data_IF_057999805559
#
_entry.id   IF_057999805559
#
_cell.length_a   1.000
_cell.length_b   1.000
_cell.length_c   1.000
_cell.angle_alpha   90.00
_cell.angle_beta   90.00
_cell.angle_gamma   90.00
#
_symmetry.space_group_name_H-M   'P 1'
#
loop_
_entity.id
_entity.type
_entity.pdbx_description
1 polymer ?
#
# COMPACT_ATOMS: atom_id res chain seq x y z
N UNK A 1 -5.99 -58.71 30.71
CA UNK A 1 -5.66 -57.59 31.10
C UNK A 1 -5.73 -56.25 29.89
N UNK A 2 -6.79 -55.96 30.78
CA UNK A 2 -7.18 -54.58 30.67
C UNK A 2 -6.38 -53.22 29.85
N UNK A 3 -7.17 -53.19 28.58
CA UNK A 3 -6.86 -51.89 27.79
C UNK A 3 -7.99 -50.74 28.24
N UNK A 4 -7.64 -49.72 28.81
CA UNK A 4 -8.47 -48.68 29.38
C UNK A 4 -8.70 -47.30 28.63
N UNK A 5 -9.64 -47.27 28.08
CA UNK A 5 -10.15 -45.91 27.23
C UNK A 5 -10.35 -44.85 27.59
N UNK A 6 -9.69 -43.70 27.20
CA UNK A 6 -9.80 -42.15 27.54
C UNK A 6 -10.78 -42.09 26.78
N UNK A 7 -11.51 -40.93 27.50
CA UNK A 7 -12.75 -40.34 26.91
C UNK A 7 -11.93 -39.01 26.01
N UNK A 8 -12.95 -38.67 24.85
CA UNK A 8 -12.17 -37.33 23.66
C UNK A 8 -13.45 -36.43 24.85
N UNK A 9 -13.28 -35.12 24.63
CA UNK A 9 -14.12 -33.84 25.26
C UNK A 9 -14.06 -33.33 23.70
N UNK A 10 -15.48 -33.30 23.74
CA UNK A 10 -16.13 -32.62 22.59
C UNK A 10 -16.20 -31.35 23.12
N UNK A 11 -15.65 -29.92 22.47
CA UNK A 11 -16.26 -28.59 23.04
C UNK A 11 -17.12 -28.10 22.01
N UNK A 12 -18.46 -28.20 22.45
CA UNK A 12 -19.41 -27.59 21.70
C UNK A 12 -19.34 -25.85 21.92
N UNK A 13 -18.91 -25.54 20.50
CA UNK A 13 -18.77 -24.09 20.36
C UNK A 13 -20.28 -23.35 19.84
N UNK A 14 -21.21 -22.76 20.88
CA UNK A 14 -22.12 -22.32 20.85
C UNK A 14 -21.63 -21.09 20.15
N UNK A 15 -22.12 -20.67 18.64
CA UNK A 15 -22.34 -19.32 18.29
C UNK A 15 -23.31 -18.42 18.75
N UNK A 16 -23.02 -17.66 18.98
CA UNK A 16 -23.70 -16.70 19.79
C UNK A 16 -23.67 -15.46 18.90
N UNK A 17 -24.85 -15.50 18.37
CA UNK A 17 -25.43 -14.50 17.24
C UNK A 17 -25.43 -13.14 18.30
N UNK A 18 -24.46 -11.81 17.76
CA UNK A 18 -24.63 -10.76 18.20
C UNK A 18 -24.84 -9.39 17.03
N UNK A 19 -26.38 -8.86 17.26
CA UNK A 19 -26.98 -8.47 16.70
C UNK A 19 -26.08 -7.39 15.58
N UNK A 20 -26.21 -6.97 14.36
CA UNK A 20 -25.93 -6.22 13.29
C UNK A 20 -26.67 -4.66 14.42
N UNK A 21 -25.59 -3.97 14.67
CA UNK A 21 -26.16 -2.23 14.83
C UNK A 21 -25.54 -1.76 13.53
N UNK A 22 -26.53 -1.69 12.71
CA UNK A 22 -26.60 -0.43 11.55
C UNK A 22 -25.69 0.81 11.81
N UNK A 23 -24.55 0.80 11.86
CA UNK A 23 -23.81 2.45 12.11
C UNK A 23 -24.26 3.27 10.79
N UNK A 24 -23.96 4.35 10.94
CA UNK A 24 -24.26 5.20 9.50
C UNK A 24 -23.19 4.84 8.51
N UNK A 25 -23.27 4.90 7.46
CA UNK A 25 -22.21 4.82 6.08
C UNK A 25 -21.26 6.08 6.15
N UNK A 26 -20.22 5.99 6.83
CA UNK A 26 -19.49 7.19 6.19
C UNK A 26 -18.94 6.72 5.34
N UNK A 27 -19.68 7.88 4.37
CA UNK A 27 -19.03 7.94 2.62
C UNK A 27 -17.69 7.89 3.08
N UNK A 28 -16.86 6.75 1.93
CA UNK A 28 -15.64 7.20 1.76
C UNK A 28 -15.73 7.18 0.29
N UNK A 29 -15.19 8.66 -0.10
CA UNK A 29 -15.04 9.05 -1.20
C UNK A 29 -14.13 8.13 -2.11
N UNK A 30 -14.73 7.64 -2.73
CA UNK A 30 -14.28 6.72 -3.70
C UNK A 30 -13.88 7.69 -5.20
N UNK A 31 -12.94 8.96 -4.77
CA UNK A 31 -13.18 9.58 -5.87
C UNK A 31 -11.88 9.00 -7.41
N UNK A 32 -12.52 9.00 -7.92
CA UNK A 32 -11.74 8.36 -9.51
C UNK A 32 -11.88 6.82 -9.99
N UNK A 33 -12.63 6.26 -9.40
CA UNK A 33 -13.06 4.95 -9.88
C UNK A 33 -14.77 5.10 -11.01
N UNK A 34 -14.47 5.59 -11.56
CA UNK A 34 -15.40 5.21 -12.66
C UNK A 34 -15.10 6.53 -14.01
N UNK A 35 -14.59 6.37 -15.00
CA UNK A 35 -15.07 7.23 -16.52
C UNK A 35 -15.37 5.87 -17.24
N UNK A 36 -16.45 5.65 -18.34
CA UNK A 36 -16.72 4.83 -18.93
C UNK A 36 -15.94 5.56 -20.27
N UNK A 37 -15.60 3.73 -21.00
CA UNK A 37 -14.91 3.56 -22.49
C UNK A 37 -15.67 4.52 -23.05
N UNK A 38 -14.40 5.79 -23.73
CA UNK A 38 -14.71 6.06 -25.04
C UNK A 38 -13.72 5.28 -26.19
N UNK A 39 -14.69 4.59 -27.11
CA UNK A 39 -13.52 3.97 -28.14
C UNK A 39 -13.25 5.53 -29.04
N UNK A 40 -12.39 5.69 -29.46
CA UNK A 40 -11.45 6.52 -30.69
C UNK A 40 -10.42 6.62 -30.68
N UNK A 41 -9.66 6.38 -32.12
CA UNK A 41 -8.54 6.09 -32.90
C UNK A 41 -7.43 7.16 -32.81
N UNK A 42 -6.42 6.99 -32.93
CA UNK A 42 -4.67 7.53 -33.61
C UNK A 42 -4.38 8.44 -32.05
N UNK A 43 -2.79 7.72 -32.07
CA UNK A 43 -1.53 7.82 -31.46
C UNK A 43 -1.23 9.61 -31.93
N UNK A 44 -1.31 10.44 -30.88
CA UNK A 44 -0.32 11.19 -30.45
C UNK A 44 0.39 10.58 -29.05
N UNK A 45 1.98 10.84 -28.91
CA UNK A 45 2.59 10.97 -27.84
C UNK A 45 2.10 11.16 -26.27
N UNK A 46 2.27 9.11 -26.41
CA UNK A 46 2.03 9.17 -24.99
C UNK A 46 2.32 9.55 -23.82
N UNK A 47 3.48 10.60 -23.72
CA UNK A 47 3.97 11.28 -22.53
C UNK A 47 2.93 12.40 -22.11
N UNK A 48 2.15 12.71 -22.90
CA UNK A 48 1.50 13.88 -22.56
C UNK A 48 -0.37 13.11 -22.25
N UNK A 49 -0.49 12.36 -22.60
CA UNK A 49 -1.41 11.32 -22.30
C UNK A 49 -1.68 11.10 -20.83
N UNK A 50 -0.15 10.97 -20.34
CA UNK A 50 -0.71 10.13 -18.53
C UNK A 50 -0.36 11.18 -17.90
N UNK A 51 -0.50 12.57 -17.84
CA UNK A 51 -0.84 13.64 -17.10
C UNK A 51 -2.28 14.26 -16.87
N UNK A 52 -2.67 13.32 -17.84
CA UNK A 52 -4.75 13.81 -17.82
C UNK A 52 -5.40 13.27 -16.50
N UNK A 53 -5.06 12.21 -15.66
CA UNK A 53 -5.82 11.73 -15.01
C UNK A 53 -5.53 11.98 -13.25
N UNK A 54 -4.42 12.78 -13.25
CA UNK A 54 -4.09 13.21 -12.05
C UNK A 54 -4.83 14.39 -11.83
N UNK A 55 -6.13 14.17 -11.28
CA UNK A 55 -7.06 15.47 -10.55
C UNK A 55 -6.58 15.83 -9.11
N UNK A 56 -6.11 17.13 -8.64
CA UNK A 56 -5.02 17.75 -7.43
C UNK A 56 -6.45 17.17 -6.47
N UNK A 57 -6.70 16.00 -5.59
CA UNK A 57 -7.12 15.85 -4.69
C UNK A 57 -7.59 17.04 -3.70
N UNK A 58 -8.78 17.88 -3.45
CA UNK A 58 -9.01 18.93 -2.53
C UNK A 58 -9.07 18.32 -1.14
N UNK A 59 -7.94 18.37 -0.23
CA UNK A 59 -8.07 18.09 0.71
C UNK A 59 -9.19 18.97 1.65
N UNK A 60 -10.03 18.68 2.36
CA UNK A 60 -10.04 19.89 3.23
C UNK A 60 -9.10 20.47 4.28
N UNK A 61 -8.92 21.42 4.77
CA UNK A 61 -8.05 22.06 5.37
C UNK A 61 -8.08 21.35 7.12
N UNK A 62 -6.41 21.07 7.35
CA UNK A 62 -6.62 20.39 8.43
C UNK A 62 -7.35 21.92 10.25
N UNK A 63 -8.47 21.13 9.70
CA UNK A 63 -9.38 21.97 10.88
C UNK A 63 -9.23 20.96 12.25
N UNK A 64 -7.99 21.11 13.18
CA UNK A 64 -8.52 21.40 14.42
C UNK A 64 -7.50 20.04 14.97
N UNK A 65 -6.30 19.73 15.60
CA UNK A 65 -5.77 18.82 16.36
C UNK A 65 -7.08 17.44 16.60
N UNK A 66 -6.09 16.37 16.68
CA UNK A 66 -7.35 15.23 16.36
C UNK A 66 -8.13 15.16 17.54
N UNK A 67 -9.34 14.11 17.87
CA UNK A 67 -9.56 13.85 19.25
C UNK A 67 -8.62 13.25 19.88
N UNK A 68 -7.57 12.59 19.35
CA UNK A 68 -6.42 11.69 19.90
C UNK A 68 -5.36 12.71 20.36
N UNK A 69 -5.01 12.64 21.45
CA UNK A 69 -4.08 13.28 22.24
C UNK A 69 -2.77 12.48 21.76
N UNK A 70 -1.42 12.25 20.47
CA UNK A 70 -1.04 11.50 20.47
C UNK A 70 -0.19 11.02 21.54
N UNK A 71 0.21 9.52 21.58
CA UNK A 71 -0.19 9.12 22.98
C UNK A 71 1.50 8.95 23.10
N UNK A 72 1.80 9.97 24.08
CA UNK A 72 3.85 9.93 24.36
C UNK A 72 3.90 8.96 24.92
N UNK A 73 3.31 8.05 25.01
CA UNK A 73 3.57 6.57 25.02
C UNK A 73 4.84 5.75 24.43
N UNK A 74 6.00 5.36 24.72
CA UNK A 74 6.70 4.57 23.34
C UNK A 74 5.80 3.02 23.17
N UNK A 75 4.69 3.20 23.20
CA UNK A 75 3.63 1.62 23.16
C UNK A 75 2.77 2.15 22.29
N UNK A 76 2.97 1.91 21.04
CA UNK A 76 2.57 2.92 20.06
C UNK A 76 1.09 2.28 19.35
N UNK A 77 0.28 3.08 18.91
CA UNK A 77 -0.78 3.19 18.46
C UNK A 77 -0.04 3.73 17.21
N UNK A 78 -1.02 2.92 16.24
CA UNK A 78 -0.57 2.70 14.89
C UNK A 78 -0.86 4.35 14.25
N UNK A 79 -2.29 4.37 14.39
CA UNK A 79 -2.91 5.97 14.24
C UNK A 79 -2.14 6.88 14.57
N UNK A 80 -1.34 6.90 15.88
CA UNK A 80 -0.55 7.94 16.48
C UNK A 80 0.39 8.83 15.75
N UNK A 81 1.22 7.14 15.41
CA UNK A 81 2.15 7.31 14.33
C UNK A 81 2.12 7.90 13.23
N UNK A 82 0.76 7.53 12.13
CA UNK A 82 0.65 8.46 11.10
C UNK A 82 0.55 9.47 11.84
N UNK A 83 -0.19 10.26 12.34
CA UNK A 83 -0.77 11.29 12.85
C UNK A 83 0.73 12.30 12.85
N UNK A 84 1.16 11.35 14.09
CA UNK A 84 2.88 12.41 14.44
C UNK A 84 3.18 12.81 12.93
N UNK A 85 3.78 11.95 12.40
CA UNK A 85 4.81 11.64 10.64
C UNK A 85 3.67 12.85 10.10
N UNK A 86 2.50 12.91 9.89
CA UNK A 86 2.07 14.21 9.41
C UNK A 86 1.99 15.02 9.71
N UNK A 87 2.36 15.43 11.03
CA UNK A 87 2.58 16.40 11.57
C UNK A 87 4.11 17.22 11.32
N UNK A 88 5.13 16.33 11.32
CA UNK A 88 6.45 16.56 10.99
C UNK A 88 6.63 16.58 9.80
N UNK A 89 6.24 16.08 9.27
CA UNK A 89 5.74 16.69 7.25
C UNK A 89 5.33 17.82 7.15
N UNK A 90 4.37 18.23 8.12
CA UNK A 90 3.56 19.25 7.48
C UNK A 90 2.77 18.88 6.11
N UNK A 91 2.33 17.44 6.54
CA UNK A 91 1.35 16.83 5.36
C UNK A 91 -0.41 16.53 5.94
N UNK A 92 -1.19 16.66 5.04
CA UNK A 92 -2.60 16.16 5.27
C UNK A 92 -3.10 14.45 4.65
N UNK A 93 -2.20 14.57 3.69
CA UNK A 93 -2.54 13.35 2.51
C UNK A 93 -1.84 12.33 3.29
N UNK A 94 -2.47 10.96 3.21
CA UNK A 94 -1.29 9.65 3.41
C UNK A 94 -2.08 8.54 2.30
N UNK A 95 -1.35 7.35 2.84
CA UNK A 95 -1.61 6.29 2.24
C UNK A 95 -0.65 6.22 0.93
N UNK A 96 -0.42 4.62 0.54
CA UNK A 96 0.21 4.73 -0.71
C UNK A 96 -0.95 5.02 -1.93
N UNK A 97 0.04 4.97 -3.24
CA UNK A 97 -0.31 5.09 -4.39
C UNK A 97 -0.43 3.69 -5.11
N UNK A 98 -1.23 3.01 -5.78
CA UNK A 98 -1.40 1.51 -6.32
C UNK A 98 -1.41 1.56 -7.84
N UNK A 99 -0.79 0.78 -8.27
CA UNK A 99 -0.81 0.60 -9.63
C UNK A 99 -1.41 -0.56 -10.10
N UNK A 100 -2.60 -0.51 -11.11
CA UNK A 100 -2.81 -1.74 -11.63
C UNK A 100 -2.16 -2.33 -12.89
N UNK A 101 -1.47 -3.65 -12.50
CA UNK A 101 -0.66 -4.14 -13.85
C UNK A 101 -1.14 -5.49 -13.93
N UNK A 102 -2.65 -5.65 -14.43
CA UNK A 102 -3.18 -6.57 -14.85
C UNK A 102 -4.70 -6.35 -14.94
N UNK A 103 -5.05 -7.20 -16.22
CA UNK A 103 -6.34 -6.37 -16.59
C UNK A 103 -7.19 -7.53 -17.15
N UNK A 104 -6.94 -8.91 -16.73
CA UNK A 104 -7.73 -10.05 -17.10
C UNK A 104 -9.45 -9.95 -16.44
N UNK A 105 -9.22 -9.20 -15.31
CA UNK A 105 -10.58 -9.27 -14.78
C UNK A 105 -10.64 -7.89 -13.99
N UNK A 106 -11.84 -7.20 -14.44
CA UNK A 106 -12.36 -6.02 -13.65
C UNK A 106 -12.73 -6.37 -12.48
N UNK A 107 -13.84 -7.70 -12.50
CA UNK A 107 -14.49 -7.80 -10.98
C UNK A 107 -13.36 -8.21 -10.26
N UNK A 108 -12.19 -9.11 -10.75
CA UNK A 108 -11.39 -9.36 -9.67
C UNK A 108 -10.51 -8.07 -8.68
N UNK A 109 -9.97 -7.44 -9.59
CA UNK A 109 -9.90 -5.86 -9.55
C UNK A 109 -10.90 -5.24 -8.44
N UNK A 110 -12.08 -5.01 -8.89
CA UNK A 110 -12.55 -4.42 -8.03
C UNK A 110 -12.95 -5.21 -6.88
N UNK A 111 -13.25 -6.34 -6.29
CA UNK A 111 -13.07 -6.83 -5.26
C UNK A 111 -11.87 -6.46 -4.34
N UNK A 112 -10.38 -6.87 -5.13
CA UNK A 112 -9.22 -6.43 -4.38
C UNK A 112 -9.54 -5.45 -3.97
N UNK A 113 -10.00 -3.80 -4.58
CA UNK A 113 -10.00 -2.50 -4.06
C UNK A 113 -10.93 -2.27 -2.99
N UNK A 114 -11.90 -3.15 -3.23
CA UNK A 114 -12.89 -3.06 -1.94
C UNK A 114 -12.22 -3.75 -0.53
N UNK A 115 -11.63 -4.75 -0.77
CA UNK A 115 -10.60 -5.75 0.48
C UNK A 115 -9.66 -4.70 1.06
N UNK A 116 -8.94 -3.95 0.16
CA UNK A 116 -8.00 -3.23 0.80
C UNK A 116 -8.90 -2.27 0.97
N UNK A 117 -9.83 -1.26 1.15
CA UNK A 117 -9.98 0.05 2.00
C UNK A 117 -10.72 -0.95 3.40
N UNK A 118 -11.58 -1.77 3.27
CA UNK A 118 -11.89 -2.51 4.25
C UNK A 118 -11.60 -3.01 5.55
N UNK A 119 -10.23 -3.68 4.93
CA UNK A 119 -8.85 -3.93 5.82
C UNK A 119 -8.28 -2.81 6.23
N UNK A 120 -7.95 -1.53 5.78
CA UNK A 120 -7.54 -0.30 5.98
C UNK A 120 -8.79 0.24 7.29
N UNK A 121 -9.88 0.42 6.59
CA UNK A 121 -10.72 1.02 7.95
C UNK A 121 -11.02 -0.29 9.01
N UNK A 122 -10.54 -1.53 8.66
CA UNK A 122 -10.77 -2.60 10.17
C UNK A 122 -9.61 -1.97 10.97
N UNK A 123 -8.09 -1.84 10.09
CA UNK A 123 -6.82 -1.93 10.94
C UNK A 123 -6.85 -0.22 11.47
N UNK A 124 -7.85 0.69 11.37
CA UNK A 124 -7.72 1.86 11.65
C UNK A 124 -8.76 1.82 13.13
N UNK A 125 -9.81 1.26 12.69
CA UNK A 125 -10.82 0.91 13.88
C UNK A 125 -10.44 0.56 15.32
N UNK A 126 -9.24 -0.61 15.25
CA UNK A 126 -8.41 -1.12 16.06
C UNK A 126 -7.74 -0.45 16.57
N UNK A 127 -6.81 0.49 16.05
CA UNK A 127 -5.99 1.58 16.54
C UNK A 127 -6.97 2.88 17.27
N UNK A 128 -8.00 2.68 16.96
CA UNK A 128 -9.00 3.96 17.31
C UNK A 128 -9.03 5.39 16.64
N UNK A 129 -8.41 5.34 14.87
CA UNK A 129 -7.58 5.93 14.09
C UNK A 129 -8.75 5.99 13.08
N UNK A 130 -10.26 6.09 13.23
CA UNK A 130 -10.86 6.46 11.78
C UNK A 130 -11.14 7.55 11.51
N UNK A 131 -11.11 8.67 11.82
CA UNK A 131 -10.51 9.92 11.62
C UNK A 131 -9.93 10.35 10.63
N UNK A 132 -8.67 9.33 10.57
CA UNK A 132 -7.39 9.23 9.62
C UNK A 132 -8.42 8.86 8.15
N UNK A 133 -9.27 8.50 8.17
CA UNK A 133 -9.93 7.92 6.77
C UNK A 133 -10.18 9.32 6.23
N UNK A 134 -10.62 10.49 6.73
CA UNK A 134 -10.97 11.25 6.18
C UNK A 134 -9.75 12.20 4.88
N UNK A 135 -8.14 11.59 5.48
CA UNK A 135 -7.34 12.32 4.74
C UNK A 135 -6.50 10.90 4.23
N UNK A 136 -7.24 9.84 4.03
CA UNK A 136 -6.81 8.26 3.66
C UNK A 136 -6.75 9.00 1.58
N UNK A 137 -5.66 9.34 0.98
CA UNK A 137 -5.39 9.19 -0.29
C UNK A 137 -5.18 8.01 -1.06
N UNK A 138 -6.23 7.73 -1.52
CA UNK A 138 -6.10 6.13 -2.62
C UNK A 138 -6.26 6.90 -3.83
N UNK A 139 -4.87 6.91 -4.71
CA UNK A 139 -4.64 7.69 -6.04
C UNK A 139 -4.28 6.01 -6.54
N UNK A 140 -5.05 5.82 -7.27
CA UNK A 140 -4.74 4.43 -8.46
C UNK A 140 -4.67 4.95 -9.55
N UNK A 141 -3.27 4.08 -10.18
CA UNK A 141 -2.80 4.19 -12.12
C UNK A 141 -3.20 3.09 -12.30
N UNK A 142 -4.62 3.16 -13.37
CA UNK A 142 -4.81 1.74 -13.94
C UNK A 142 -5.24 2.66 -15.75
N UNK A 143 -4.05 2.49 -15.89
CA UNK A 143 -4.06 2.49 -17.84
C UNK A 143 -3.27 1.33 -18.20
N UNK A 144 -3.99 0.72 -19.29
CA UNK A 144 -3.65 -0.59 -19.89
C UNK A 144 -2.34 -0.32 -20.74
N UNK A 145 -1.13 0.50 -20.56
CA UNK A 145 0.14 0.41 -20.45
C UNK A 145 0.74 -0.23 -19.42
N UNK A 146 0.13 -0.17 -18.48
CA UNK A 146 0.54 -0.82 -16.96
C UNK A 146 0.40 -2.30 -16.84
N UNK A 147 -0.16 -2.93 -17.92
CA UNK A 147 -0.30 -4.93 -17.73
C UNK A 147 1.19 -5.09 -18.16
N UNK A 148 1.43 -6.02 -17.37
CA UNK A 148 2.03 -6.77 -17.20
C UNK A 148 4.03 -5.99 -17.05
N UNK A 149 3.58 -4.78 -16.05
CA UNK A 149 4.54 -3.78 -16.12
C UNK A 149 5.10 -4.31 -15.12
N UNK A 150 6.51 -4.24 -15.25
CA UNK A 150 7.69 -4.42 -14.07
C UNK A 150 7.56 -3.57 -13.19
N UNK A 151 8.64 -3.79 -11.89
CA UNK A 151 8.79 -2.85 -11.16
C UNK A 151 9.53 -1.56 -11.24
N UNK A 152 10.45 -1.92 -12.17
CA UNK A 152 11.19 -0.81 -12.86
C UNK A 152 10.12 0.27 -13.97
N UNK A 153 9.77 -0.36 -14.51
CA UNK A 153 8.44 0.44 -15.30
C UNK A 153 7.45 1.35 -14.23
N UNK A 154 6.99 0.72 -13.15
CA UNK A 154 6.24 1.36 -12.23
C UNK A 154 7.03 1.95 -11.68
N UNK A 155 8.42 2.22 -11.32
CA UNK A 155 9.22 2.76 -9.98
C UNK A 155 9.75 4.24 -10.98
N UNK A 156 9.69 4.01 -12.32
CA UNK A 156 10.03 5.09 -12.98
C UNK A 156 9.17 6.31 -13.72
N UNK A 157 7.47 5.75 -13.73
CA UNK A 157 6.44 6.25 -13.67
C UNK A 157 6.29 6.91 -12.24
N UNK A 158 6.17 6.13 -11.22
CA UNK A 158 6.15 6.89 -9.89
C UNK A 158 6.80 8.37 -9.47
N UNK A 159 8.28 7.91 -9.77
CA UNK A 159 9.43 9.00 -9.64
C UNK A 159 8.86 10.38 -10.17
N UNK A 160 8.53 10.36 -10.93
CA UNK A 160 8.26 11.31 -11.88
C UNK A 160 7.09 11.87 -11.77
N UNK A 161 6.21 10.94 -11.28
CA UNK A 161 4.02 11.91 -10.04
C UNK A 161 4.85 12.32 -8.88
N UNK A 162 6.03 11.59 -8.07
CA UNK A 162 5.95 11.82 -7.12
C UNK A 162 7.46 13.33 -6.82
N UNK A 163 7.51 13.68 -7.93
CA UNK A 163 8.65 15.09 -8.04
C UNK A 163 7.91 16.18 -8.22
N UNK A 164 6.36 16.22 -8.13
CA UNK A 164 5.03 16.93 -8.51
C UNK A 164 4.24 17.23 -7.27
N UNK A 165 3.71 15.69 -6.91
CA UNK A 165 2.31 15.31 -6.57
C UNK A 165 2.43 15.97 -4.95
N UNK A 166 3.38 15.73 -4.07
CA UNK A 166 3.63 16.38 -2.66
C UNK A 166 3.60 18.00 -2.58
N UNK A 167 4.09 18.44 -3.78
CA UNK A 167 4.02 20.33 -3.80
C UNK A 167 2.44 20.72 -4.34
N UNK A 168 1.38 19.23 -5.23
CA UNK A 168 0.30 19.53 -5.45
C UNK A 168 -0.97 19.61 -4.09
N UNK A 169 -0.48 18.38 -3.56
CA UNK A 169 -1.45 17.61 -2.83
C UNK A 169 -1.27 17.87 -1.37
N UNK A 170 0.23 18.78 -1.11
CA UNK A 170 0.42 18.93 0.71
C UNK A 170 0.64 20.86 0.56
N UNK A 171 0.95 21.40 -0.57
CA UNK A 171 1.31 22.75 -0.89
C UNK A 171 3.07 22.40 -0.30
N UNK A 172 3.62 21.94 0.04
CA UNK A 172 5.05 21.12 0.42
C UNK A 172 5.71 20.32 0.06
N UNK A 173 7.32 20.43 0.42
CA UNK A 173 8.42 19.10 -0.51
C UNK A 173 7.73 17.89 0.57
N UNK A 174 8.22 16.97 -0.28
CA UNK A 174 7.85 15.25 -0.05
C UNK A 174 8.29 14.64 1.40
N UNK A 175 9.07 15.47 1.96
CA UNK A 175 9.29 15.28 3.47
C UNK A 175 10.37 13.79 3.61
N UNK A 176 9.62 13.26 4.07
CA UNK A 176 9.88 11.77 4.49
C UNK A 176 8.72 11.10 3.89
N UNK A 177 7.80 11.12 3.92
CA UNK A 177 6.62 10.73 3.58
C UNK A 177 6.39 9.36 2.54
N UNK A 178 6.06 8.51 3.50
CA UNK A 178 6.02 7.03 2.64
C UNK A 178 5.15 7.70 1.85
N UNK A 179 4.28 8.09 1.16
CA UNK A 179 3.23 8.27 0.34
C UNK A 179 4.36 8.02 -1.23
N UNK A 180 5.33 9.25 -1.12
CA UNK A 180 6.40 9.92 -2.15
C UNK A 180 7.59 8.80 -2.04
N UNK A 181 7.64 7.65 -1.44
CA UNK A 181 8.44 7.14 -1.42
C UNK A 181 8.52 5.59 -1.82
N UNK A 182 6.80 5.03 -1.42
CA UNK A 182 6.81 3.72 -1.50
C UNK A 182 5.84 4.16 -2.87
N UNK A 183 5.25 2.70 -3.76
CA UNK A 183 3.97 2.63 -3.97
C UNK A 183 3.66 0.96 -4.12
N UNK A 184 2.34 0.63 -4.39
CA UNK A 184 1.74 -0.67 -4.52
C UNK A 184 1.82 -0.96 -5.62
N UNK A 185 2.52 -1.94 -6.24
CA UNK A 185 2.41 -2.92 -7.75
C UNK A 185 0.91 -3.86 -7.47
N UNK A 186 0.13 -4.02 -8.43
CA UNK A 186 -0.94 -4.99 -8.15
C UNK A 186 -0.81 -5.89 -9.56
N UNK A 187 -0.11 -7.16 -9.44
CA UNK A 187 0.22 -8.08 -10.59
C UNK A 187 -1.03 -8.89 -10.30
N UNK A 188 -0.78 -10.01 -11.17
CA UNK A 188 -2.40 -11.41 -11.52
C UNK A 188 -1.57 -12.09 -10.11
N UNK A 189 -0.34 -12.22 -10.38
CA UNK A 189 0.32 -13.06 -8.53
C UNK A 189 -0.61 -12.38 -7.53
N UNK A 190 -0.45 -11.47 -7.25
CA UNK A 190 -0.53 -9.93 -6.13
C UNK A 190 -2.16 -10.56 -5.49
N UNK A 191 -2.92 -10.55 -7.51
CA UNK A 191 -4.44 -10.30 -6.86
C UNK A 191 -4.62 -11.60 -6.97
N UNK A 192 -4.30 -12.60 -7.46
CA UNK A 192 -4.49 -14.26 -7.03
C UNK A 192 -4.86 -14.73 -5.50
N UNK A 193 -2.91 -14.08 -5.12
CA UNK A 193 -2.70 -14.49 -3.81
C UNK A 193 -3.80 -13.84 -2.62
N UNK A 194 -4.54 -12.33 -2.79
CA UNK A 194 -5.24 -11.91 -2.38
C UNK A 194 -6.87 -12.34 -2.09
N UNK A 195 -7.36 -13.08 -3.48
CA UNK A 195 -8.59 -13.16 -3.60
C UNK A 195 -8.62 -14.84 -3.34
N UNK A 196 -7.35 -15.66 -3.08
CA UNK A 196 -7.59 -16.79 -2.88
C UNK A 196 -7.66 -17.10 -1.22
N UNK A 197 -7.17 -16.18 -0.42
CA UNK A 197 -6.29 -16.34 1.00
C UNK A 197 -6.88 -15.26 1.80
N UNK A 198 -7.08 -15.38 3.09
CA UNK A 198 -6.66 -14.28 4.03
C UNK A 198 -5.09 -13.86 3.92
N UNK A 199 -4.60 -14.80 3.95
CA UNK A 199 -3.01 -14.37 3.94
C UNK A 199 -2.24 -13.63 2.11
N UNK A 200 -3.03 -13.07 1.97
CA UNK A 200 -2.28 -12.50 0.75
C UNK A 200 -1.11 -11.57 0.81
N UNK A 201 -0.67 -11.69 0.06
CA UNK A 201 0.43 -10.24 -0.28
C UNK A 201 0.23 -9.61 -1.30
N UNK A 202 0.75 -8.20 -0.97
CA UNK A 202 1.36 -7.30 -2.22
C UNK A 202 2.66 -6.84 -2.28
N UNK A 203 2.88 -6.08 -3.74
CA UNK A 203 3.94 -5.50 -4.03
C UNK A 203 4.50 -4.56 -3.23
N UNK A 204 5.16 -4.11 -2.45
CA UNK A 204 5.56 -2.67 -1.97
C UNK A 204 7.25 -2.13 -3.12
N UNK A 205 7.07 -1.13 -3.75
CA UNK A 205 8.19 -0.85 -4.64
C UNK A 205 8.51 0.15 -4.31
N UNK A 206 9.86 0.50 -4.19
CA UNK A 206 11.24 1.77 -3.43
C UNK A 206 11.24 2.42 -4.63
N UNK A 207 10.84 3.84 -4.88
CA UNK A 207 10.89 4.94 -5.46
C UNK A 207 11.71 4.94 -5.98
N UNK A 208 12.76 5.34 -4.59
CA UNK A 208 14.24 6.23 -4.76
C UNK A 208 15.28 4.62 -4.88
N UNK A 209 14.75 3.79 -4.92
CA UNK A 209 15.70 2.34 -4.99
C UNK A 209 16.82 2.77 -6.52
N UNK A 210 18.09 2.35 -6.79
CA UNK A 210 18.79 2.54 -7.59
C UNK A 210 19.64 1.07 -7.97
N UNK A 211 19.59 1.00 -9.18
CA UNK A 211 20.81 -0.66 -9.01
C UNK A 211 21.91 -0.17 -8.85
N UNK A 212 22.91 -0.77 -7.34
CA UNK A 212 24.00 -0.60 -6.72
C UNK A 212 24.85 -0.84 -8.24
N UNK A 213 26.02 0.57 -8.86
CA UNK A 213 26.86 -0.13 -9.15
C UNK A 213 28.01 -0.28 -8.46
N UNK A 214 28.88 -1.85 -8.18
CA UNK A 214 29.55 -2.09 -7.54
C UNK A 214 31.15 -2.18 -7.96
N UNK A 215 30.95 -1.27 -9.04
CA UNK A 215 32.59 -0.72 -9.95
C UNK A 215 32.42 1.02 -9.16
N UNK A 216 31.49 1.15 -8.43
CA UNK A 216 30.88 3.10 -7.96
C UNK A 216 31.74 2.76 -6.73
N UNK A 217 31.40 1.50 -6.18
CA UNK A 217 32.07 1.63 -4.76
C UNK A 217 33.03 0.79 -4.06
N UNK A 218 33.69 0.05 -4.91
CA UNK A 218 34.77 -0.84 -4.47
C UNK A 218 34.41 -1.88 -3.94
N UNK A 219 34.31 -3.09 -4.19
CA UNK A 219 34.52 -4.06 -4.06
C UNK A 219 33.88 -5.26 -2.95
N UNK A 220 32.76 -5.11 -2.66
CA UNK A 220 31.08 -5.92 -2.65
C UNK A 220 31.07 -6.61 -3.52
N UNK A 221 31.58 -8.16 -3.68
CA UNK A 221 31.07 -8.93 -5.00
C UNK A 221 29.73 -9.70 -3.46
N UNK A 222 28.83 -8.72 -4.14
CA UNK A 222 27.36 -9.69 -3.83
C UNK A 222 27.06 -11.04 -4.25
N UNK A 223 26.94 -11.90 -3.48
CA UNK A 223 26.51 -12.90 -3.54
C UNK A 223 25.29 -13.16 -5.32
N UNK A 224 25.60 -13.56 -6.01
CA UNK A 224 24.62 -13.60 -6.98
C UNK A 224 23.49 -14.61 -6.77
N UNK A 225 22.26 -13.95 -7.31
CA UNK A 225 21.22 -14.72 -6.67
C UNK A 225 20.15 -14.88 -7.95
N UNK A 226 18.90 -15.91 -7.71
CA UNK A 226 18.48 -16.04 -9.17
C UNK A 226 17.71 -14.71 -9.03
N UNK A 227 17.37 -14.04 -10.97
CA UNK A 227 17.35 -12.58 -10.93
C UNK A 227 15.73 -13.13 -10.72
N UNK A 228 15.22 -11.65 -10.68
CA UNK A 228 13.67 -11.09 -10.34
C UNK A 228 13.76 -10.03 -11.03
N UNK A 229 13.08 -10.09 -12.28
CA UNK A 229 12.51 -8.99 -13.09
C UNK A 229 14.14 -8.70 -14.02
N UNK A 230 15.08 -9.43 -14.13
CA UNK A 230 16.44 -9.57 -14.55
C UNK A 230 18.00 -8.48 -13.43
N UNK A 231 16.57 -8.92 -12.67
CA UNK A 231 17.71 -8.06 -10.86
C UNK A 231 18.13 -9.71 -10.16
N UNK A 232 19.98 -9.23 -10.32
CA UNK A 232 20.76 -10.66 -9.33
C UNK A 232 20.92 -9.87 -8.03
N UNK A 233 21.47 -8.95 -7.78
CA UNK A 233 21.21 -8.17 -6.47
C UNK A 233 20.19 -8.85 -5.11
N UNK A 234 20.62 -9.14 -4.06
CA UNK A 234 20.19 -8.94 -2.92
C UNK A 234 18.63 -8.13 -2.70
N UNK A 235 19.19 -6.85 -2.80
CA UNK A 235 17.80 -6.20 -2.55
C UNK A 235 17.64 -5.17 -4.43
N UNK A 236 16.23 -5.84 -4.71
CA UNK A 236 15.65 -5.91 -6.05
C UNK A 236 14.80 -4.48 -6.21
N UNK A 237 14.77 -3.28 -5.09
CA UNK A 237 14.32 -2.39 -4.70
C UNK A 237 12.48 -2.40 -4.90
N UNK A 238 11.82 -3.78 -4.53
CA UNK A 238 10.79 -3.76 -4.04
C UNK A 238 10.64 -5.29 -3.26
N UNK A 239 9.53 -5.24 -2.45
CA UNK A 239 9.56 -6.79 -1.86
C UNK A 239 7.87 -7.21 -1.53
N UNK A 240 7.44 -8.14 -0.70
CA UNK A 240 5.79 -8.62 -0.65
C UNK A 240 5.92 -8.30 0.43
N UNK A 241 5.04 -7.93 1.05
CA UNK A 241 4.51 -7.63 2.25
C UNK A 241 2.86 -7.78 2.58
N UNK A 242 2.77 -8.41 3.74
CA UNK A 242 1.23 -9.26 3.80
C UNK A 242 0.27 -7.76 3.57
N UNK A 243 -1.03 -8.43 2.91
CA UNK A 243 -1.93 -7.44 2.65
C UNK A 243 -2.29 -7.15 3.44
N UNK A 244 -2.94 -7.98 4.66
CA UNK A 244 -3.39 -7.07 6.17
C UNK A 244 -2.42 -6.31 6.95
N UNK A 245 -3.66 -4.80 6.65
CA UNK A 245 -3.02 -3.61 7.30
C UNK A 245 -2.17 -2.76 6.19
N UNK A 246 -2.03 -2.99 4.73
CA UNK A 246 -0.84 -2.65 4.02
C UNK A 246 -0.74 -1.32 3.77
N UNK A 247 -2.12 -0.72 4.30
CA UNK A 247 -2.09 1.02 3.73
C UNK A 247 -1.67 1.22 5.57
N UNK A 248 -1.70 0.98 6.19
CA UNK A 248 -1.14 1.12 8.03
C UNK A 248 0.04 1.00 8.01
N UNK A 249 -0.27 -0.35 8.39
CA UNK A 249 1.12 -0.90 8.60
C UNK A 249 2.75 -0.31 8.25
N UNK A 250 2.60 -0.60 6.94
CA UNK A 250 4.53 -0.25 6.26
C UNK A 250 4.56 1.10 6.77
N UNK A 251 3.40 1.67 6.61
CA UNK A 251 3.87 3.65 6.25
C UNK A 251 4.58 3.65 7.93
N UNK A 252 3.77 2.99 8.88
CA UNK A 252 4.53 3.70 10.15
C UNK A 252 6.29 2.67 10.74
N UNK A 253 6.60 1.71 9.80
CA UNK A 253 7.52 0.97 10.01
C UNK A 253 8.26 1.20 8.83
N UNK A 254 8.29 1.87 7.88
CA UNK A 254 8.88 1.99 6.74
C UNK A 254 9.59 3.50 7.24
N UNK A 255 9.21 4.45 7.78
CA UNK A 255 9.69 5.52 8.38
C UNK A 255 11.29 5.34 8.65
N UNK A 256 12.08 6.09 7.98
CA UNK A 256 13.77 6.80 7.98
C UNK A 256 14.36 5.31 7.71
N UNK A 257 15.16 4.28 8.19
CA UNK A 257 15.52 3.24 8.15
C UNK A 257 14.66 1.97 8.17
N UNK A 258 13.63 1.85 7.86
CA UNK A 258 12.94 0.86 8.01
C UNK A 258 12.99 0.36 6.73
N UNK A 259 13.25 0.60 6.05
CA UNK A 259 13.29 -0.20 4.49
C UNK A 259 14.50 -1.18 5.00
N UNK A 260 15.35 -0.89 5.07
CA UNK A 260 16.80 -1.80 4.98
C UNK A 260 16.78 -2.68 6.61
N UNK A 261 15.94 -2.50 7.18
CA UNK A 261 15.49 -3.02 8.55
C UNK A 261 14.59 -4.38 7.89
N UNK A 262 13.08 -4.10 7.39
CA UNK A 262 12.55 -5.04 7.33
C UNK A 262 12.56 -5.79 5.81
N UNK A 263 13.09 -4.81 4.77
CA UNK A 263 13.25 -5.53 3.50
C UNK A 263 13.52 -7.28 3.50
N UNK A 264 12.95 -7.98 2.43
CA UNK A 264 13.18 -9.07 2.61
C UNK A 264 13.09 -9.78 0.59
N UNK A 265 13.89 -10.18 0.57
CA UNK A 265 14.06 -10.74 -0.65
C UNK A 265 12.72 -11.76 -1.01
N UNK A 266 12.13 -11.14 -2.04
CA UNK A 266 11.13 -12.32 -2.91
C UNK A 266 11.73 -13.76 -3.28
N UNK A 267 11.06 -14.39 -3.12
CA UNK A 267 9.58 -14.77 -2.68
C UNK A 267 9.11 -14.53 -0.99
N UNK A 268 9.91 -14.34 -0.56
CA UNK A 268 9.98 -14.32 0.99
C UNK A 268 8.82 -12.71 1.64
N UNK A 269 7.94 -12.97 1.43
CA UNK A 269 6.89 -11.88 2.20
C UNK A 269 7.36 -10.86 3.68
N UNK A 270 7.84 -10.02 3.80
CA UNK A 270 8.30 -9.49 5.26
C UNK A 270 7.54 -9.19 6.26
N UNK A 271 7.50 -9.23 7.84
CA UNK A 271 6.67 -9.40 8.78
C UNK A 271 7.39 -8.11 9.37
N UNK A 272 6.12 -7.26 9.64
CA UNK A 272 6.60 -6.35 10.35
C UNK A 272 5.57 -6.57 11.73
#
# INVERSE_FOLDING_TARGET
>A
MSFASSPRLFWNFTSTFVASRTFPRHRIWLRNIAQPFSTAKTTPNLLSQMEKHAHPAQFPPVQSLSPRIPSMSPHFNEADRIEKYLHEDGHRAWGFVIYRCTYESDTAWEEFMRRILANTEETLEGSGGLDLLDNLAVTVFQDSSFDGATAAVVRDHFKRWAATAAQQEQGTGPGFSERYLYCIQVTQDVLDSVLADHDGFVRLVRGDWKEYDPYEEGERVEEEHEALEGCTLENVGWMQVPFDGVMVIPWYFLRGYGWEREYRRPPTVACF
#
